data_IF_761868461982
#
_entry.id   IF_761868461982
#
_cell.length_a   1.000
_cell.length_b   1.000
_cell.length_c   1.000
_cell.angle_alpha   90.00
_cell.angle_beta   90.00
_cell.angle_gamma   90.00
#
_symmetry.space_group_name_H-M   'P 1'
#
loop_
_entity.id
_entity.type
_entity.pdbx_description
1 polymer ?
#
# COMPACT_ATOMS: atom_id res chain seq x y z
N UNK A 1 11.28 -7.96 10.05
CA UNK A 1 11.31 -6.16 9.07
C UNK A 1 10.04 -5.81 9.26
N UNK A 2 9.42 -5.14 10.49
CA UNK A 2 7.76 -4.95 10.06
C UNK A 2 8.32 -3.66 9.77
N UNK A 3 6.88 -3.03 8.49
CA UNK A 3 6.51 -1.91 8.19
C UNK A 3 5.60 -1.25 8.83
N UNK A 4 5.67 -0.50 9.31
CA UNK A 4 4.45 0.56 10.06
C UNK A 4 3.29 1.31 9.07
N UNK A 5 2.22 1.63 9.44
CA UNK A 5 1.70 2.13 8.86
C UNK A 5 2.28 3.79 8.52
N UNK A 6 3.13 4.48 9.84
CA UNK A 6 3.91 5.59 9.73
C UNK A 6 5.16 5.83 8.56
N UNK A 7 5.67 4.55 8.69
CA UNK A 7 6.67 4.16 7.18
C UNK A 7 5.86 4.26 5.57
N UNK A 8 4.68 3.27 5.62
CA UNK A 8 4.20 3.73 4.45
C UNK A 8 3.66 5.05 4.23
N UNK A 9 2.98 5.78 5.39
CA UNK A 9 2.84 7.20 5.02
C UNK A 9 3.91 7.93 4.84
N UNK A 10 4.99 8.21 5.39
CA UNK A 10 6.05 8.63 4.46
C UNK A 10 6.50 8.44 3.33
N UNK A 11 6.57 7.30 3.03
CA UNK A 11 7.03 6.98 1.61
C UNK A 11 5.87 7.29 0.64
N UNK A 12 4.45 7.83 0.85
CA UNK A 12 3.55 7.57 -0.03
C UNK A 12 2.87 9.01 0.02
N UNK A 13 3.39 9.97 1.30
CA UNK A 13 3.12 11.14 1.80
C UNK A 13 3.44 12.50 0.34
N UNK A 14 4.52 12.37 -0.15
CA UNK A 14 4.88 13.43 -1.35
C UNK A 14 3.98 13.17 -2.58
N UNK A 15 3.02 11.90 -2.33
CA UNK A 15 2.85 11.82 -4.13
C UNK A 15 1.06 11.93 -3.78
N UNK A 16 1.01 12.17 -2.71
CA UNK A 16 -0.34 13.15 -2.17
C UNK A 16 -1.17 12.87 -1.17
N UNK A 17 -2.29 13.31 -0.82
CA UNK A 17 -2.81 13.31 0.29
C UNK A 17 -3.31 12.24 1.15
N UNK A 18 -2.80 11.80 1.90
CA UNK A 18 -3.06 10.41 2.30
C UNK A 18 -4.81 10.28 3.02
N UNK A 19 -5.69 9.95 2.90
CA UNK A 19 -6.83 9.92 4.05
C UNK A 19 -6.89 8.79 4.82
N UNK A 20 -6.18 7.39 4.31
CA UNK A 20 -6.59 6.19 4.82
C UNK A 20 -5.36 5.52 5.04
N UNK A 21 -4.64 4.80 5.94
CA UNK A 21 -3.38 4.09 5.83
C UNK A 21 -3.63 3.15 6.55
N UNK A 22 -3.50 1.83 6.10
CA UNK A 22 -3.96 0.29 6.99
C UNK A 22 -2.93 -1.14 6.59
N UNK A 23 -1.69 -1.40 7.31
CA UNK A 23 -1.27 -2.35 7.27
C UNK A 23 -2.05 -3.54 7.38
N UNK A 24 -1.75 -4.40 5.97
CA UNK A 24 -2.68 -5.71 6.18
C UNK A 24 -1.85 -6.58 6.95
N UNK A 25 -2.50 -6.99 8.29
CA UNK A 25 -1.63 -7.97 9.16
C UNK A 25 -2.58 -9.32 9.05
N UNK A 26 -1.38 -10.28 9.41
CA UNK A 26 -1.87 -11.64 9.31
C UNK A 26 -2.95 -12.06 10.89
N UNK A 27 -3.43 -13.09 11.10
CA UNK A 27 -4.08 -13.75 12.29
C UNK A 27 -3.21 -13.77 13.58
N UNK A 28 -2.05 -13.87 13.41
CA UNK A 28 -1.04 -14.04 14.34
C UNK A 28 -0.45 -12.32 14.63
N UNK A 29 -1.02 -11.40 13.60
CA UNK A 29 -0.44 -10.09 14.38
C UNK A 29 0.83 -9.53 13.26
N UNK A 30 1.40 -10.60 12.49
CA UNK A 30 2.58 -10.02 11.67
C UNK A 30 2.12 -9.60 10.04
N UNK A 31 2.94 -8.56 9.92
CA UNK A 31 2.66 -7.86 9.29
C UNK A 31 2.82 -8.79 7.56
N UNK A 32 1.83 -8.96 6.65
CA UNK A 32 1.82 -9.42 5.53
C UNK A 32 2.28 -9.15 4.04
N UNK A 33 2.94 -7.87 4.49
CA UNK A 33 4.13 -7.20 3.87
C UNK A 33 3.37 -6.14 2.61
N UNK A 34 1.95 -6.52 2.98
CA UNK A 34 0.74 -5.39 2.29
C UNK A 34 0.07 -4.38 3.27
N UNK A 35 -0.05 -3.29 2.12
CA UNK A 35 -0.72 -2.06 2.93
C UNK A 35 -1.37 -1.67 1.84
N UNK A 36 -2.84 -1.24 2.80
CA UNK A 36 -4.16 -0.02 2.18
C UNK A 36 -3.75 1.12 2.06
N UNK A 37 -3.73 2.33 1.07
CA UNK A 37 -3.13 4.04 1.27
C UNK A 37 -4.68 4.44 -0.13
N UNK A 38 -5.24 5.27 1.05
CA UNK A 38 -6.40 5.47 0.13
C UNK A 38 -6.04 7.37 0.16
N UNK A 39 -5.46 8.00 -1.39
CA UNK A 39 -5.84 8.86 -1.34
C UNK A 39 -6.73 9.71 -1.72
N UNK A 40 -6.89 11.14 -1.18
CA UNK A 40 -8.17 11.92 -1.32
C UNK A 40 -8.74 11.86 -3.05
N UNK A 41 -7.05 12.06 -4.12
CA UNK A 41 -7.90 11.65 -5.63
C UNK A 41 -7.53 10.75 -6.09
N UNK A 42 -8.16 10.12 -7.04
CA UNK A 42 -7.43 9.27 -8.36
C UNK A 42 -6.30 9.77 -8.73
N UNK A 43 -6.06 10.83 -9.25
CA UNK A 43 -4.54 11.37 -9.38
C UNK A 43 -3.83 11.12 -8.76
N UNK A 44 -3.52 11.24 -7.44
CA UNK A 44 -2.69 11.74 -6.36
C UNK A 44 -2.09 9.83 -6.47
N UNK A 45 -3.40 9.23 -6.40
CA UNK A 45 -3.26 7.10 -6.14
C UNK A 45 -2.40 7.19 -7.47
N UNK A 46 -2.47 7.72 -8.59
CA UNK A 46 -2.24 7.14 -10.17
C UNK A 46 -0.78 7.40 -9.90
N UNK A 47 -0.23 8.28 -9.58
CA UNK A 47 1.32 9.35 -9.25
C UNK A 47 2.04 8.30 -8.41
N UNK A 48 1.49 8.37 -7.36
CA UNK A 48 1.86 7.12 -6.27
C UNK A 48 2.45 5.96 -6.85
N UNK A 49 1.16 5.06 -7.81
CA UNK A 49 1.83 4.02 -8.69
C UNK A 49 2.85 4.16 -9.48
N UNK A 50 2.79 5.48 -9.96
CA UNK A 50 4.04 5.42 -11.54
C UNK A 50 4.93 5.48 -11.06
N UNK A 51 5.30 6.55 -9.94
CA UNK A 51 6.91 6.57 -9.01
C UNK A 51 6.92 5.82 -7.95
N UNK A 52 6.48 5.15 -7.39
CA UNK A 52 6.85 3.99 -6.18
C UNK A 52 6.97 2.76 -6.92
N UNK A 53 6.30 1.98 -8.14
CA UNK A 53 5.91 0.83 -8.49
C UNK A 53 6.70 0.83 -8.98
N UNK A 54 7.35 -0.49 -9.11
CA UNK A 54 9.38 -1.09 -9.89
C UNK A 54 9.74 0.08 -9.09
N UNK A 55 10.21 1.00 -8.65
CA UNK A 55 10.81 2.09 -8.46
C UNK A 55 11.81 1.49 -7.08
N UNK A 56 11.73 0.72 -5.84
CA UNK A 56 12.25 0.65 -4.89
C UNK A 56 12.19 -0.84 -4.35
N UNK A 57 13.71 -1.95 -4.74
CA UNK A 57 13.27 -2.83 -3.84
C UNK A 57 14.21 -2.65 -2.27
N UNK A 58 12.87 -2.91 -1.09
CA UNK A 58 13.27 -3.15 0.25
C UNK A 58 14.73 -3.96 0.12
N UNK A 59 15.76 -3.14 1.56
CA UNK A 59 16.65 -4.49 1.40
C UNK A 59 16.30 -5.14 2.26
N UNK A 60 16.67 -6.65 1.16
CA UNK A 60 16.04 -7.69 1.90
C UNK A 60 14.87 -8.79 1.01
N UNK A 61 13.87 -7.47 0.38
CA UNK A 61 13.07 -8.21 -0.87
C UNK A 61 13.73 -8.79 -2.06
N UNK A 62 13.73 -9.70 -2.67
CA UNK A 62 13.97 -10.24 -4.02
C UNK A 62 13.32 -9.65 -5.14
N UNK A 63 12.13 -8.73 -4.67
CA UNK A 63 11.26 -8.36 -5.83
C UNK A 63 10.69 -7.18 -5.18
N UNK A 64 10.79 -5.93 -6.13
CA UNK A 64 10.35 -4.40 -6.72
C UNK A 64 9.41 -4.04 -5.30
N UNK A 65 9.10 -3.04 -5.11
CA UNK A 65 7.66 -3.08 -4.41
C UNK A 65 6.80 -2.85 -5.07
N UNK A 66 5.84 -3.25 -5.38
CA UNK A 66 4.45 -3.24 -5.96
C UNK A 66 3.05 -2.43 -5.63
N UNK A 67 3.01 -1.62 -6.66
CA UNK A 67 2.01 -0.56 -5.86
C UNK A 67 0.87 -0.65 -7.02
N UNK A 68 -0.67 -0.85 -6.94
CA UNK A 68 -1.68 -0.77 -7.86
C UNK A 68 -2.78 0.12 -7.03
N UNK A 69 -3.95 -0.20 -7.96
CA UNK A 69 -4.91 0.42 -7.51
C UNK A 69 -5.39 -1.00 -6.65
N UNK A 70 -6.13 -0.60 -5.23
CA UNK A 70 -7.40 -1.52 -4.65
C UNK A 70 -8.22 -1.91 -5.47
N UNK A 71 -8.98 -3.37 -5.51
CA UNK A 71 -9.83 -3.76 -5.84
C UNK A 71 -11.09 -3.43 -4.90
N UNK A 72 -12.15 -2.86 -5.67
CA UNK A 72 -13.04 -2.05 -4.98
C UNK A 72 -13.83 -2.66 -4.03
N UNK A 73 -14.40 -2.33 -2.71
CA UNK A 73 -15.35 -2.79 -1.42
C UNK A 73 -15.55 -4.21 -2.00
N UNK A 74 -16.70 -3.74 -3.09
CA UNK A 74 -17.08 -4.72 -4.06
C UNK A 74 -16.37 -5.79 -4.28
N UNK A 75 -15.67 -5.66 -4.85
CA UNK A 75 -14.26 -7.23 -4.85
C UNK A 75 -13.98 -7.98 -3.75
N UNK A 76 -13.50 -7.07 -2.90
CA UNK A 76 -13.21 -7.36 -1.77
C UNK A 76 -13.99 -8.13 -0.98
N UNK A 77 -15.02 -7.89 -0.91
CA UNK A 77 -16.46 -8.87 -0.36
C UNK A 77 -16.64 -9.99 -1.02
N UNK A 78 -16.25 -9.78 -2.30
CA UNK A 78 -16.93 -11.58 -3.06
C UNK A 78 -14.85 -12.47 -2.88
N UNK A 79 -14.34 -11.64 -2.84
CA UNK A 79 -13.25 -12.71 -2.39
C UNK A 79 -13.68 -13.13 -0.72
N UNK A 80 -13.84 -12.84 0.11
CA UNK A 80 -14.19 -12.64 1.37
C UNK A 80 -14.97 -14.23 2.03
N UNK A 81 -16.21 -14.56 0.70
CA UNK A 81 -17.18 -15.25 0.61
C UNK A 81 -16.57 -16.78 0.15
#
# INVERSE_FOLDING_TARGET
KQMTEENVRTIFEPYGTIEECTILRGPSGDSKGCAFVKYATHNEAQQAIQNIHGSQTFPGASSSIVVKFADTEKERQLRRM
#
